data_IF_720473235219
#
_entry.id   IF_720473235219
#
_cell.length_a   1.000
_cell.length_b   1.000
_cell.length_c   1.000
_cell.angle_alpha   90.00
_cell.angle_beta   90.00
_cell.angle_gamma   90.00
#
_symmetry.space_group_name_H-M   'P 1'
#
loop_
_entity.id
_entity.type
_entity.pdbx_description
1 polymer ?
#
# COMPACT_ATOMS: atom_id res chain seq x y z
N UNK A 1 29.64 27.70 29.20
CA UNK A 1 28.20 26.08 29.19
C UNK A 1 27.38 27.00 28.21
N UNK A 2 26.78 26.34 27.50
CA UNK A 2 27.04 25.74 26.16
C UNK A 2 26.31 25.51 25.25
N UNK A 3 26.52 25.95 24.15
CA UNK A 3 25.99 25.84 22.84
C UNK A 3 25.74 24.81 22.14
N UNK A 4 24.37 23.88 22.55
CA UNK A 4 23.96 22.64 21.94
C UNK A 4 23.04 23.31 20.77
N UNK A 5 23.83 22.81 19.42
CA UNK A 5 23.60 22.90 18.02
C UNK A 5 22.68 21.68 17.52
N UNK A 6 21.42 21.81 16.98
CA UNK A 6 20.90 20.51 16.11
C UNK A 6 21.76 20.33 14.93
N UNK A 7 21.22 19.06 15.32
CA UNK A 7 22.09 17.79 14.93
C UNK A 7 21.47 17.52 12.89
N UNK A 8 21.94 17.78 12.06
CA UNK A 8 21.58 17.30 10.77
C UNK A 8 21.83 15.68 9.89
N UNK A 9 20.82 15.54 10.28
CA UNK A 9 20.24 14.06 9.78
C UNK A 9 20.54 14.96 8.03
N UNK A 10 21.65 14.06 7.88
CA UNK A 10 21.96 13.75 5.85
C UNK A 10 20.94 12.43 5.75
N UNK A 11 19.56 12.39 4.95
CA UNK A 11 19.02 11.88 4.18
C UNK A 11 19.68 11.37 3.25
N UNK A 12 20.52 10.30 3.34
CA UNK A 12 21.23 9.64 2.12
C UNK A 12 19.94 9.32 1.12
N UNK A 13 19.49 10.13 -0.17
CA UNK A 13 18.63 9.40 -0.89
C UNK A 13 19.57 8.17 -1.81
N UNK A 14 19.25 7.03 -1.69
CA UNK A 14 20.04 6.18 -3.21
C UNK A 14 19.74 6.52 -3.87
N UNK A 15 20.13 7.01 -4.81
CA UNK A 15 19.98 7.15 -6.55
C UNK A 15 20.18 5.84 -7.19
N UNK A 16 19.05 4.91 -7.58
CA UNK A 16 19.62 3.92 -8.57
C UNK A 16 19.67 3.85 -10.07
N UNK A 17 20.33 4.09 -10.56
CA UNK A 17 20.73 4.42 -12.27
C UNK A 17 19.76 2.97 -12.81
N UNK A 18 19.01 3.86 -13.85
CA UNK A 18 18.54 2.84 -14.77
C UNK A 18 19.56 2.01 -15.28
N UNK A 19 19.88 0.71 -15.83
CA UNK A 19 20.60 0.31 -17.06
C UNK A 19 19.68 -0.43 -18.16
N UNK A 20 19.84 0.36 -19.32
CA UNK A 20 19.65 1.00 -20.64
C UNK A 20 20.50 -0.84 -21.22
N UNK A 21 19.43 -1.88 -21.96
CA UNK A 21 19.75 -2.31 -23.26
C UNK A 21 21.00 -3.64 -23.09
N UNK A 22 20.46 -4.85 -23.17
CA UNK A 22 21.16 -5.45 -24.24
C UNK A 22 20.31 -6.84 -24.89
N UNK A 23 20.32 -6.89 -26.27
CA UNK A 23 19.31 -7.71 -26.70
C UNK A 23 20.00 -9.30 -27.31
N UNK A 24 19.15 -10.15 -27.58
CA UNK A 24 19.60 -11.18 -28.10
C UNK A 24 19.70 -12.82 -27.35
N UNK A 25 19.25 -13.86 -27.48
CA UNK A 25 19.53 -14.75 -28.16
C UNK A 25 18.70 -15.79 -27.87
N UNK A 26 18.60 -16.09 -29.61
CA UNK A 26 17.34 -17.45 -30.08
C UNK A 26 17.83 -18.37 -29.54
N UNK A 27 17.28 -19.16 -28.96
CA UNK A 27 17.27 -20.66 -28.92
C UNK A 27 15.79 -21.42 -29.25
N UNK A 28 15.40 -22.18 -29.94
CA UNK A 28 13.96 -22.39 -30.14
C UNK A 28 14.33 -24.38 -29.99
N UNK A 29 13.99 -24.94 -29.28
CA UNK A 29 12.78 -26.32 -29.37
C UNK A 29 11.81 -26.88 -28.48
N UNK A 30 11.03 -27.56 -28.60
CA UNK A 30 9.87 -27.91 -27.56
C UNK A 30 10.02 -29.40 -27.82
N UNK A 31 9.67 -29.95 -26.20
CA UNK A 31 8.94 -31.15 -26.38
C UNK A 31 8.15 -31.97 -24.93
N UNK A 32 7.06 -31.92 -25.40
CA UNK A 32 6.37 -33.24 -24.20
C UNK A 32 5.84 -32.81 -23.00
N UNK A 33 4.18 -33.02 -22.94
CA UNK A 33 3.09 -32.93 -22.18
C UNK A 33 3.68 -33.97 -21.19
N UNK A 34 3.19 -33.81 -19.90
CA UNK A 34 2.92 -34.16 -18.85
C UNK A 34 1.52 -33.74 -18.17
N UNK A 35 0.23 -34.21 -18.41
CA UNK A 35 -0.91 -34.25 -17.41
C UNK A 35 -0.44 -35.21 -16.47
N UNK A 36 -0.59 -34.23 -14.96
CA UNK A 36 -1.14 -34.74 -13.77
C UNK A 36 -1.47 -33.77 -12.89
N UNK A 37 -2.50 -33.60 -12.64
CA UNK A 37 -3.22 -32.79 -11.29
C UNK A 37 -2.06 -32.80 -9.85
N UNK A 38 -2.28 -31.53 -9.67
CA UNK A 38 -2.28 -32.10 -8.08
C UNK A 38 -1.74 -30.25 -7.82
N UNK A 39 -2.98 -29.45 -7.01
CA UNK A 39 -3.37 -28.29 -6.59
C UNK A 39 -2.20 -28.13 -5.16
N UNK A 40 -0.93 -27.60 -5.84
CA UNK A 40 -0.44 -26.66 -4.88
C UNK A 40 -0.71 -25.26 -5.06
N UNK A 41 -1.41 -25.19 -3.51
CA UNK A 41 -1.23 -23.68 -3.14
C UNK A 41 0.71 -23.67 -2.93
N UNK A 42 0.71 -22.56 -3.70
CA UNK A 42 2.09 -21.92 -3.36
C UNK A 42 2.79 -21.86 -1.78
N UNK A 43 3.42 -22.30 -1.41
CA UNK A 43 4.18 -21.92 -0.11
C UNK A 43 4.79 -20.61 -0.04
N UNK A 44 4.91 -19.74 -1.08
CA UNK A 44 5.70 -18.53 -1.26
C UNK A 44 4.45 -17.16 -1.09
N UNK A 45 3.62 -17.64 -0.59
CA UNK A 45 2.78 -15.92 -0.15
C UNK A 45 3.17 -16.06 1.35
N UNK A 46 3.71 -14.80 1.10
CA UNK A 46 3.64 -13.63 2.21
C UNK A 46 2.48 -13.63 2.97
N UNK A 47 2.11 -14.17 3.89
CA UNK A 47 1.06 -13.31 5.08
C UNK A 47 0.41 -11.97 4.72
N UNK A 48 -0.37 -11.87 4.24
CA UNK A 48 -1.14 -10.63 4.04
C UNK A 48 -1.56 -9.85 5.47
N UNK A 49 -1.71 -10.75 6.36
CA UNK A 49 -2.30 -10.18 7.36
C UNK A 49 -1.43 -9.20 8.43
N UNK A 50 -0.08 -9.78 8.84
CA UNK A 50 0.77 -8.79 8.71
C UNK A 50 1.13 -7.60 8.72
N UNK A 51 1.15 -7.50 6.92
CA UNK A 51 1.50 -6.62 6.23
C UNK A 51 0.18 -5.22 6.14
N UNK A 52 -0.82 -5.90 6.17
CA UNK A 52 -2.37 -5.05 6.73
C UNK A 52 -2.31 -4.33 8.01
N UNK A 53 -1.41 -5.18 9.33
CA UNK A 53 -1.42 -4.27 10.24
C UNK A 53 -0.41 -3.58 10.73
N UNK A 54 0.54 -3.82 9.98
CA UNK A 54 1.86 -2.84 9.85
C UNK A 54 1.24 -1.62 9.23
N UNK A 55 0.37 -1.58 7.95
CA UNK A 55 -0.21 -0.45 7.49
C UNK A 55 -1.34 -0.11 8.70
N UNK A 56 -2.25 -0.51 9.26
CA UNK A 56 -2.94 -0.02 10.30
C UNK A 56 -2.34 1.16 10.94
N UNK A 57 -0.97 0.05 11.38
CA UNK A 57 -0.59 0.82 13.08
C UNK A 57 0.21 1.99 12.18
N UNK A 58 0.85 2.21 10.87
CA UNK A 58 1.06 3.18 10.64
C UNK A 58 0.17 4.95 10.02
N UNK A 59 -0.78 4.25 10.12
CA UNK A 59 -1.74 5.05 10.04
C UNK A 59 -2.84 5.61 11.49
N UNK A 60 -2.63 5.19 12.45
CA UNK A 60 -3.14 5.54 13.46
C UNK A 60 -2.28 6.67 14.12
N UNK A 61 -2.74 7.94 14.00
CA UNK A 61 -2.14 9.32 13.91
C UNK A 61 -2.35 9.43 15.29
N UNK A 62 -1.56 10.61 15.77
CA UNK A 62 -1.31 11.09 17.10
C UNK A 62 -2.47 12.35 17.76
N UNK A 63 -3.92 12.13 18.63
CA UNK A 63 -4.80 13.58 18.79
C UNK A 63 -4.62 14.48 18.10
N UNK A 64 -6.13 15.11 17.07
CA UNK A 64 -5.43 15.98 16.24
C UNK A 64 -4.67 16.55 15.23
N UNK A 65 -4.09 15.19 14.97
CA UNK A 65 -2.76 15.76 13.89
C UNK A 65 -2.99 16.11 12.79
N UNK A 66 -4.06 15.38 12.21
CA UNK A 66 -4.71 15.88 10.77
C UNK A 66 -5.25 17.45 10.64
N UNK A 67 -6.10 17.75 12.70
CA UNK A 67 -6.35 19.50 12.49
C UNK A 67 -5.09 20.38 12.51
N UNK A 68 -3.47 19.89 12.87
CA UNK A 68 -2.50 20.81 12.40
C UNK A 68 -2.02 20.42 11.13
N UNK A 69 -2.37 19.70 10.69
CA UNK A 69 -1.85 19.85 9.08
C UNK A 69 -2.68 21.21 8.27
N UNK A 70 -1.56 22.17 7.45
CA UNK A 70 -2.17 22.90 6.33
C UNK A 70 -3.49 22.50 5.53
N UNK A 71 -4.68 23.34 5.14
CA UNK A 71 -5.72 22.71 4.50
C UNK A 71 -5.28 22.14 2.93
N UNK A 72 -4.31 22.70 2.52
CA UNK A 72 -4.00 22.23 1.16
C UNK A 72 -3.25 20.59 1.19
N UNK A 73 -2.22 20.55 2.29
CA UNK A 73 -1.90 19.38 2.60
C UNK A 73 -2.85 18.10 2.45
N UNK A 74 -4.09 18.78 3.07
CA UNK A 74 -5.25 17.58 3.27
C UNK A 74 -5.88 17.22 2.13
N UNK A 75 -5.85 18.11 1.35
CA UNK A 75 -6.51 18.18 -0.18
C UNK A 75 -5.69 17.26 -0.68
N UNK A 76 -4.90 17.22 -0.58
CA UNK A 76 -3.62 16.72 -1.68
C UNK A 76 -3.81 14.97 -0.90
N UNK A 77 -3.58 14.82 0.01
CA UNK A 77 -3.75 13.47 0.92
C UNK A 77 -5.05 12.90 0.17
N UNK A 78 -6.26 13.53 0.39
CA UNK A 78 -7.73 13.18 -0.08
C UNK A 78 -7.58 12.92 -1.81
N UNK A 79 -6.87 14.11 -2.76
CA UNK A 79 -6.46 13.48 -3.92
C UNK A 79 -5.83 12.20 -4.68
N UNK A 80 -4.97 12.10 -3.51
CA UNK A 80 -3.89 10.82 -3.31
C UNK A 80 -4.51 9.83 -3.19
N UNK A 81 -5.45 9.62 -1.87
CA UNK A 81 -6.30 8.79 -1.89
C UNK A 81 -7.72 8.19 -2.83
N UNK A 82 -8.12 9.17 -3.40
CA UNK A 82 -9.39 9.33 -3.99
C UNK A 82 -8.66 8.33 -5.85
N UNK A 83 -7.25 9.22 -6.28
CA UNK A 83 -7.12 8.22 -6.96
C UNK A 83 -6.10 6.92 -6.97
N UNK A 84 -5.80 6.76 -5.94
CA UNK A 84 -5.71 5.13 -5.49
C UNK A 84 -7.12 4.47 -5.61
N UNK A 85 -7.80 5.19 -4.92
CA UNK A 85 -9.33 3.80 -4.52
C UNK A 85 -9.86 4.32 -5.89
N UNK A 86 -10.17 4.62 -6.58
CA UNK A 86 -10.75 4.80 -8.06
C UNK A 86 -9.68 3.98 -9.05
N UNK A 87 -8.62 3.66 -9.09
CA UNK A 87 -7.33 3.29 -9.68
C UNK A 87 -7.14 1.79 -9.29
N UNK A 88 -5.88 1.80 -8.78
CA UNK A 88 -5.16 0.24 -8.62
C UNK A 88 -5.78 -0.38 -7.26
N UNK A 89 -6.19 0.26 -5.99
CA UNK A 89 -6.81 -0.02 -5.74
C UNK A 89 -8.41 -1.19 -5.61
N UNK A 90 -9.17 -0.34 -6.30
CA UNK A 90 -10.78 -0.50 -6.74
C UNK A 90 -10.23 -1.86 -7.86
N UNK A 91 -9.46 -1.96 -8.84
CA UNK A 91 -9.13 -3.20 -9.83
C UNK A 91 -8.33 -4.51 -9.41
N UNK A 92 -6.81 -4.37 -8.39
CA UNK A 92 -6.65 -4.84 -8.28
C UNK A 92 -6.63 -5.72 -6.60
N UNK A 93 -7.65 -4.46 -5.73
CA UNK A 93 -8.06 -5.18 -4.24
C UNK A 93 -9.39 -5.45 -4.16
N UNK A 94 -9.76 -4.71 -4.99
CA UNK A 94 -11.41 -5.07 -4.91
C UNK A 94 -12.14 -3.63 -4.33
N UNK A 95 -13.55 -3.29 -4.13
CA UNK A 95 -14.81 -2.36 -3.98
C UNK A 95 -14.47 -2.07 -2.30
N UNK A 96 -14.24 -2.96 -1.70
CA UNK A 96 -14.09 -2.91 -0.13
C UNK A 96 -12.97 -2.11 -0.06
N UNK A 97 -12.04 -2.83 -0.60
CA UNK A 97 -10.82 -1.87 0.17
C UNK A 97 -10.68 -0.76 -0.43
N UNK A 98 -11.19 -0.21 -1.63
CA UNK A 98 -11.08 1.00 -2.33
C UNK A 98 -12.06 2.07 -1.71
N UNK A 99 -13.27 1.38 -0.90
CA UNK A 99 -14.23 2.31 -0.17
C UNK A 99 -13.61 2.51 1.01
N UNK A 100 -13.16 2.04 1.61
CA UNK A 100 -12.27 1.75 2.92
C UNK A 100 -11.23 3.26 2.60
N UNK A 101 -10.62 3.04 1.60
CA UNK A 101 -9.28 4.10 1.57
C UNK A 101 -10.20 5.56 1.32
N UNK A 102 -10.90 5.47 0.52
CA UNK A 102 -11.86 6.73 -0.08
C UNK A 102 -12.60 7.49 1.16
N UNK A 103 -13.03 6.36 2.65
CA UNK A 103 -13.44 6.91 3.20
C UNK A 103 -12.68 7.68 4.55
N UNK A 104 -11.27 6.95 4.44
CA UNK A 104 -10.08 7.77 5.14
C UNK A 104 -9.87 8.47 4.53
N UNK A 105 -9.99 9.36 3.29
CA UNK A 105 -9.30 10.29 2.36
C UNK A 105 -10.27 11.27 2.74
N UNK A 106 -11.43 11.37 2.92
CA UNK A 106 -12.36 12.04 3.48
C UNK A 106 -12.22 12.28 4.99
N UNK A 107 -11.90 11.50 5.50
CA UNK A 107 -11.17 12.06 7.23
C UNK A 107 -10.32 12.54 7.38
N UNK A 108 -9.13 12.62 6.30
CA UNK A 108 -8.30 13.37 6.29
C UNK A 108 -8.83 15.34 5.69
N UNK A 109 -9.26 14.87 4.64
CA UNK A 109 -9.67 16.18 4.37
C UNK A 109 -10.67 17.18 5.49
N UNK A 110 -11.68 16.35 6.17
CA UNK A 110 -12.56 16.90 7.12
C UNK A 110 -11.59 17.15 8.89
N UNK A 111 -10.23 16.65 8.66
CA UNK A 111 -9.23 17.00 9.75
C UNK A 111 -9.92 15.88 11.12
N UNK A 112 -10.70 14.92 10.41
CA UNK A 112 -11.23 13.94 11.79
C UNK A 112 -10.08 13.14 11.91
N UNK A 113 -9.41 12.87 12.87
CA UNK A 113 -8.42 11.55 13.49
C UNK A 113 -8.82 10.59 13.79
N UNK A 114 -9.83 10.91 14.69
CA UNK A 114 -10.79 10.09 15.28
C UNK A 114 -11.35 9.10 14.40
N UNK A 115 -12.24 9.43 13.25
CA UNK A 115 -12.26 8.67 12.20
C UNK A 115 -11.07 7.99 11.29
N UNK A 116 -10.23 8.81 11.01
CA UNK A 116 -8.97 8.22 10.45
C UNK A 116 -8.77 7.20 11.25
N UNK A 117 -8.57 6.76 12.49
CA UNK A 117 -7.82 6.30 13.53
C UNK A 117 -8.91 4.48 13.23
N UNK A 118 -9.99 4.89 13.29
CA UNK A 118 -11.09 3.77 13.50
C UNK A 118 -11.06 3.05 12.16
N UNK A 119 -11.39 4.05 10.66
CA UNK A 119 -11.29 3.29 9.86
C UNK A 119 -9.35 2.60 9.51
N UNK A 120 -8.29 3.03 9.98
CA UNK A 120 -7.41 2.88 9.45
C UNK A 120 -6.83 0.64 10.19
N UNK A 121 -7.75 1.18 11.61
CA UNK A 121 -7.76 -0.30 12.36
C UNK A 121 -8.80 -1.50 12.19
N UNK A 122 -9.63 -0.77 10.41
CA UNK A 122 -10.31 -1.95 10.15
C UNK A 122 -9.49 -2.49 8.75
N UNK A 123 -8.12 -2.19 8.41
CA UNK A 123 -7.70 -2.82 7.40
C UNK A 123 -7.37 -4.01 7.70
N UNK A 124 -6.52 -4.64 8.64
CA UNK A 124 -7.16 -6.10 9.18
C UNK A 124 -7.67 -7.16 8.57
N UNK A 125 -8.99 -6.63 8.98
CA UNK A 125 -10.34 -7.21 8.77
C UNK A 125 -10.49 -7.36 7.10
N UNK A 126 -9.86 -6.72 6.09
CA UNK A 126 -9.82 -6.26 4.33
C UNK A 126 -9.13 -7.56 4.42
N UNK A 127 -8.09 -8.44 4.63
CA UNK A 127 -7.51 -9.37 4.50
C UNK A 127 -8.65 -10.59 3.21
N UNK A 128 -9.82 -11.12 4.11
CA UNK A 128 -10.16 -12.10 2.78
C UNK A 128 -10.55 -11.35 1.97
N UNK A 129 -10.79 -10.24 1.50
CA UNK A 129 -11.37 -9.76 0.10
C UNK A 129 -10.35 -9.29 -0.63
N UNK A 130 -8.38 -9.40 -0.21
CA UNK A 130 -7.83 -9.48 -1.01
C UNK A 130 -6.83 -10.55 -1.32
N UNK A 131 -7.66 -11.80 -0.41
CA UNK A 131 -6.78 -13.22 -0.94
C UNK A 131 -7.96 -13.77 -1.67
N UNK A 132 -8.92 -13.32 -1.83
CA UNK A 132 -9.83 -13.56 -3.29
C UNK A 132 -9.83 -13.17 -4.56
N UNK A 133 -9.27 -11.84 -4.82
CA UNK A 133 -8.56 -12.17 -5.85
C UNK A 133 -7.66 -12.62 -6.86
N UNK A 134 -6.66 -13.11 -5.61
CA UNK A 134 -5.25 -13.96 -6.16
C UNK A 134 -6.19 -14.91 -6.84
N UNK A 135 -6.96 -15.48 -6.49
CA UNK A 135 -7.48 -16.93 -6.99
C UNK A 135 -8.50 -17.38 -8.64
N UNK A 136 -8.32 -15.72 -8.84
CA UNK A 136 -9.28 -15.68 -10.36
C UNK A 136 -8.65 -15.35 -11.91
N UNK A 137 -6.83 -15.79 -11.91
CA UNK A 137 -6.21 -15.63 -12.51
C UNK A 137 -6.00 -17.09 -13.39
#
# INVERSE_FOLDING_TARGET
SGSSRPSRFLLRRRWCPSPLLAVSSDSSKPLASSSTGGGGADPDEEPVLPLLQELADCLVLPPKFLSLLPRDLRLDLNDAAFDLSNGPVLNECGQEVGDLLLDLGKAWEMANTEASNNLAKQLPSMAPYLTASAKSA
#
